data_IF_647158838997
#
_entry.id   IF_647158838997
#
_cell.length_a   1.000
_cell.length_b   1.000
_cell.length_c   1.000
_cell.angle_alpha   90.00
_cell.angle_beta   90.00
_cell.angle_gamma   90.00
#
_symmetry.space_group_name_H-M   'P 1'
#
loop_
_entity.id
_entity.type
_entity.pdbx_description
1 polymer ?
#
# COMPACT_ATOMS: atom_id res chain seq x y z
N UNK A 1 9.27 -9.38 5.20
CA UNK A 1 8.99 -8.07 5.45
C UNK A 1 8.96 -7.57 4.31
N UNK A 2 8.49 -6.24 4.15
CA UNK A 2 8.65 -5.63 3.67
C UNK A 2 10.16 -4.42 3.69
N UNK A 3 10.63 -4.04 2.82
CA UNK A 3 11.77 -3.30 3.15
C UNK A 3 11.08 -1.63 3.17
N UNK A 4 11.89 -1.16 4.46
CA UNK A 4 11.45 0.04 5.30
C UNK A 4 13.00 1.00 5.13
N UNK A 5 13.56 0.69 4.79
CA UNK A 5 15.09 1.64 5.20
C UNK A 5 15.88 1.58 4.07
N UNK A 6 16.54 2.61 3.44
CA UNK A 6 17.81 2.27 2.15
C UNK A 6 17.48 3.05 0.89
N UNK A 7 17.59 2.97 -0.02
CA UNK A 7 17.15 3.45 -1.33
C UNK A 7 16.66 2.73 -2.19
N UNK A 8 15.50 3.47 -3.03
CA UNK A 8 15.17 2.30 -4.00
C UNK A 8 15.26 3.12 -5.23
N UNK A 9 15.08 2.98 -6.49
CA UNK A 9 14.60 3.77 -7.92
C UNK A 9 12.81 3.37 -8.08
N UNK A 10 12.32 4.46 -7.92
CA UNK A 10 10.85 4.47 -7.82
C UNK A 10 10.64 5.38 -9.04
N UNK A 11 9.51 5.66 -9.97
CA UNK A 11 8.87 6.47 -11.01
C UNK A 11 8.58 7.86 -10.50
N UNK A 12 9.56 8.83 -9.81
CA UNK A 12 9.32 9.65 -9.32
C UNK A 12 9.43 10.93 -10.23
N UNK A 13 9.19 11.70 -10.25
CA UNK A 13 9.08 13.00 -10.83
C UNK A 13 10.38 13.79 -9.97
N UNK A 14 10.44 13.80 -9.04
CA UNK A 14 11.74 14.44 -8.59
C UNK A 14 12.10 13.65 -7.03
N UNK A 15 13.17 14.23 -6.24
CA UNK A 15 13.61 13.36 -5.09
C UNK A 15 12.55 13.78 -3.98
N UNK A 16 12.82 12.59 -3.15
CA UNK A 16 11.77 12.11 -2.07
C UNK A 16 12.24 11.15 -1.07
N UNK A 17 11.76 11.21 0.29
CA UNK A 17 12.41 10.79 1.20
C UNK A 17 11.08 10.26 1.99
N UNK A 18 11.27 8.84 2.49
CA UNK A 18 9.89 8.69 3.87
C UNK A 18 10.95 8.33 4.83
N UNK A 19 10.46 9.06 6.03
CA UNK A 19 11.19 8.91 7.47
C UNK A 19 9.50 8.06 8.42
N UNK A 20 9.87 7.08 8.93
CA UNK A 20 9.22 6.28 10.24
C UNK A 20 9.40 7.14 11.22
N UNK A 21 8.62 7.25 11.86
CA UNK A 21 8.59 7.53 13.43
C UNK A 21 9.22 6.13 14.59
N UNK A 22 9.02 6.74 15.61
CA UNK A 22 9.26 5.27 16.65
C UNK A 22 7.73 4.37 16.67
N UNK A 23 6.50 5.32 16.17
CA UNK A 23 5.75 4.13 16.04
C UNK A 23 5.32 3.58 14.73
N UNK A 24 6.46 3.64 13.35
CA UNK A 24 5.97 3.17 11.96
C UNK A 24 5.10 4.08 11.38
N UNK A 25 5.11 5.17 12.22
CA UNK A 25 3.98 5.94 10.71
C UNK A 25 4.85 6.59 10.33
N UNK A 26 4.68 6.72 8.35
CA UNK A 26 5.60 7.33 7.41
C UNK A 26 4.92 8.54 7.50
N UNK A 27 6.12 9.35 7.53
CA UNK A 27 6.05 10.93 6.94
C UNK A 27 6.91 11.05 5.61
N UNK A 28 6.08 11.93 4.45
CA UNK A 28 6.73 11.84 3.22
C UNK A 28 7.18 13.35 3.06
N UNK A 29 8.26 13.53 2.52
CA UNK A 29 8.71 14.66 1.82
C UNK A 29 9.29 14.40 0.53
N UNK A 30 8.42 15.18 -0.65
CA UNK A 30 8.73 14.91 -1.96
C UNK A 30 8.47 16.45 -2.65
N UNK A 31 9.00 16.28 -3.67
CA UNK A 31 9.62 17.77 -4.74
C UNK A 31 8.05 18.41 -5.36
N UNK A 32 6.91 16.79 -5.15
CA UNK A 32 5.76 17.77 -5.88
C UNK A 32 4.21 16.64 -4.85
N UNK A 33 3.25 17.18 -5.39
CA UNK A 33 1.56 16.17 -5.24
C UNK A 33 1.96 14.65 -5.73
N UNK A 34 2.02 14.84 -6.62
CA UNK A 34 2.13 13.28 -7.57
C UNK A 34 3.25 12.64 -7.41
N UNK A 35 4.32 12.82 -6.68
CA UNK A 35 5.30 12.48 -6.32
C UNK A 35 4.77 12.01 -4.58
N UNK A 36 3.99 12.55 -3.60
CA UNK A 36 3.69 12.43 -2.48
C UNK A 36 2.51 11.40 -2.51
N UNK A 37 2.09 12.08 -3.74
CA UNK A 37 0.12 10.75 -3.57
C UNK A 37 1.18 9.27 -3.89
N UNK A 38 1.97 9.19 -5.03
CA UNK A 38 2.45 7.71 -5.21
C UNK A 38 2.97 7.18 -4.47
N UNK A 39 3.87 8.17 -3.22
CA UNK A 39 4.61 7.56 -2.37
C UNK A 39 3.71 7.17 -1.27
N UNK A 40 2.25 7.90 -1.15
CA UNK A 40 1.48 8.10 0.43
C UNK A 40 1.02 5.86 -0.26
N UNK A 41 0.44 5.94 -1.33
CA UNK A 41 0.23 4.54 -1.71
C UNK A 41 1.19 3.45 -1.21
N UNK A 42 2.13 4.14 -1.75
CA UNK A 42 3.34 2.75 -2.14
C UNK A 42 3.55 2.37 0.10
N UNK A 43 3.82 3.68 0.71
CA UNK A 43 3.85 2.97 2.16
C UNK A 43 2.66 2.61 2.96
N UNK A 44 1.36 3.04 2.12
CA UNK A 44 0.24 2.32 2.72
C UNK A 44 0.42 0.79 2.41
N UNK A 45 0.44 0.09 1.34
CA UNK A 45 0.48 -0.70 0.65
C UNK A 45 2.14 -1.75 1.08
N UNK A 46 3.16 -1.11 1.50
CA UNK A 46 4.15 -1.03 2.75
C UNK A 46 3.48 -1.90 3.86
N UNK A 47 2.81 -1.29 4.50
CA UNK A 47 2.35 -2.11 5.74
C UNK A 47 0.68 -2.66 5.94
N UNK A 48 0.44 -2.19 4.50
CA UNK A 48 -1.28 -2.87 5.26
C UNK A 48 -1.69 -3.79 3.22
N UNK A 49 -0.51 -4.25 2.71
CA UNK A 49 -1.25 -4.76 1.33
C UNK A 49 -2.17 -5.74 1.70
N UNK A 50 -2.23 -6.72 2.88
CA UNK A 50 -3.30 -7.90 2.97
C UNK A 50 -4.80 -7.18 2.85
N UNK A 51 -4.56 -6.09 3.69
CA UNK A 51 -6.11 -5.68 3.90
C UNK A 51 -6.59 -5.15 2.51
N UNK A 52 -5.70 -4.17 1.83
CA UNK A 52 -5.67 -3.68 0.89
C UNK A 52 -6.31 -4.49 -0.04
N UNK A 53 -5.94 -5.49 -0.57
CA UNK A 53 -6.14 -6.78 -1.71
C UNK A 53 -7.21 -7.24 -1.00
N UNK A 54 -7.74 -7.77 0.34
CA UNK A 54 -8.74 -8.07 0.44
C UNK A 54 -10.26 -7.31 0.41
N UNK A 55 -9.95 -5.85 0.55
CA UNK A 55 -10.62 -4.87 0.68
C UNK A 55 -11.28 -4.56 -1.05
N UNK A 56 -10.38 -5.04 -1.89
CA UNK A 56 -10.46 -4.70 -3.18
C UNK A 56 -11.41 -5.90 -4.07
N UNK A 57 -10.92 -7.25 -3.65
CA UNK A 57 -11.17 -8.66 -4.41
C UNK A 57 -12.78 -8.54 -3.58
N UNK A 58 -13.04 -8.15 -1.87
CA UNK A 58 -14.38 -8.00 -1.64
C UNK A 58 -15.19 -7.23 -2.40
N UNK A 59 -15.12 -5.48 -2.47
CA UNK A 59 -15.73 -5.10 -3.56
C UNK A 59 -15.68 -5.43 -5.07
N UNK A 60 -14.83 -6.11 -5.63
CA UNK A 60 -15.27 -6.94 -7.12
C UNK A 60 -15.57 -8.06 -7.34
N UNK A 61 -15.97 -8.48 -5.92
CA UNK A 61 -16.40 -10.11 -5.88
C UNK A 61 -15.88 -11.29 -6.02
N UNK A 62 -14.52 -10.82 -5.57
CA UNK A 62 -13.61 -12.04 -6.01
C UNK A 62 -12.83 -12.45 -4.87
N UNK A 63 -13.52 -12.51 -3.47
CA UNK A 63 -12.66 -12.74 -2.07
C UNK A 63 -12.80 -14.34 -2.33
N UNK A 64 -13.54 -15.14 -2.66
CA UNK A 64 -13.67 -16.54 -2.38
C UNK A 64 -12.32 -17.08 -3.35
N UNK A 65 -11.93 -16.65 -4.40
CA UNK A 65 -10.66 -16.42 -4.75
C UNK A 65 -9.52 -16.88 -3.95
N UNK A 66 -9.39 -16.41 -2.36
CA UNK A 66 -8.72 -16.33 -1.74
C UNK A 66 -8.64 -16.68 -0.26
N UNK A 67 -9.94 -16.56 0.07
CA UNK A 67 -10.75 -17.02 1.43
C UNK A 67 -11.51 -18.34 1.01
N UNK A 68 -11.78 -18.91 -0.13
CA UNK A 68 -12.09 -19.95 -0.40
C UNK A 68 -13.87 -19.86 -0.50
N UNK A 69 -14.67 -21.48 -0.36
CA UNK A 69 -15.97 -21.07 -0.55
C UNK A 69 -16.93 -20.74 0.34
N UNK A 70 -16.31 -20.37 1.60
CA UNK A 70 -16.82 -19.94 2.60
C UNK A 70 -16.62 -17.73 2.41
N UNK A 71 -16.39 -17.43 1.43
CA UNK A 71 -16.63 -16.18 1.18
C UNK A 71 -17.42 -16.45 0.25
N UNK A 72 -18.03 -16.63 -0.69
CA UNK A 72 -18.84 -16.92 -1.76
C UNK A 72 -19.76 -16.08 -2.04
N UNK A 73 -20.87 -15.85 -0.46
CA UNK A 73 -21.69 -15.40 0.23
C UNK A 73 -21.31 -13.16 -0.20
N UNK A 74 -20.03 -13.10 -0.36
CA UNK A 74 -19.71 -12.02 0.08
C UNK A 74 -19.30 -11.62 -1.20
N UNK A 75 -19.54 -12.29 -1.99
CA UNK A 75 -19.03 -12.00 -3.66
C UNK A 75 -20.30 -11.55 -4.37
N UNK A 76 -21.69 -11.91 -3.92
CA UNK A 76 -22.68 -12.27 -4.66
C UNK A 76 -23.16 -10.74 -4.47
#
# INVERSE_FOLDING_TARGET
MPQTSGEIVAPLGGPAVIERDRAGVPHIAAASIEDALFLQGFVTAQDRFWQMDAMRRLAGGMLAEVFGPAALESDL
#
